data_IF_228116203482
#
_entry.id   IF_228116203482
#
_cell.length_a   1.000
_cell.length_b   1.000
_cell.length_c   1.000
_cell.angle_alpha   90.00
_cell.angle_beta   90.00
_cell.angle_gamma   90.00
#
_symmetry.space_group_name_H-M   'P 1'
#
loop_
_entity.id
_entity.type
_entity.pdbx_description
1 polymer ?
#
# COMPACT_ATOMS: atom_id res chain seq x y z
N UNK A 1 -12.33 -25.75 2.33
CA UNK A 1 -11.60 -24.76 3.44
C UNK A 1 -10.58 -24.83 3.44
N UNK A 2 -9.53 -24.05 3.41
CA UNK A 2 -7.91 -23.91 3.47
C UNK A 2 -7.76 -24.00 4.94
N UNK A 3 -6.47 -25.09 5.41
CA UNK A 3 -6.36 -24.94 6.89
C UNK A 3 -5.71 -23.42 6.91
N UNK A 4 -5.75 -23.18 8.51
CA UNK A 4 -4.72 -22.00 8.83
C UNK A 4 -3.45 -22.08 8.88
N UNK A 5 -2.95 -23.30 8.58
CA UNK A 5 -1.53 -23.79 8.18
C UNK A 5 -1.10 -23.22 6.38
N UNK A 6 -1.55 -23.78 6.03
CA UNK A 6 -1.88 -23.85 4.49
C UNK A 6 -2.13 -21.83 4.15
N UNK A 7 -3.23 -21.13 4.57
CA UNK A 7 -3.54 -20.21 4.70
C UNK A 7 -2.23 -19.30 4.94
N UNK A 8 -1.30 -19.48 5.68
CA UNK A 8 -0.45 -18.80 6.48
C UNK A 8 0.83 -19.03 5.52
N UNK A 9 0.78 -20.29 5.06
CA UNK A 9 2.20 -20.44 3.85
C UNK A 9 1.51 -20.10 2.63
N UNK A 10 0.70 -19.61 1.96
CA UNK A 10 0.16 -18.85 1.14
C UNK A 10 0.24 -17.22 1.25
N UNK A 11 0.08 -16.99 2.56
CA UNK A 11 0.25 -15.77 2.82
C UNK A 11 2.17 -15.20 2.49
N UNK A 12 2.70 -16.18 3.60
CA UNK A 12 4.15 -16.21 3.05
C UNK A 12 4.91 -16.29 1.28
N UNK A 13 3.98 -17.28 1.36
CA UNK A 13 4.36 -17.71 -0.45
C UNK A 13 4.40 -16.03 -1.07
N UNK A 14 3.22 -15.43 -1.07
CA UNK A 14 2.97 -14.00 -1.71
C UNK A 14 3.74 -13.26 -1.43
N UNK A 15 3.88 -13.02 -0.28
CA UNK A 15 5.16 -11.58 0.33
C UNK A 15 6.07 -11.92 -0.78
N UNK A 16 7.20 -13.30 0.01
CA UNK A 16 8.26 -13.43 -0.35
C UNK A 16 8.83 -13.96 -1.53
N UNK A 17 7.91 -14.34 -2.81
CA UNK A 17 7.56 -14.36 -3.84
C UNK A 17 8.81 -13.72 -4.59
N UNK A 18 8.07 -11.96 -4.65
CA UNK A 18 9.11 -11.11 -5.04
C UNK A 18 10.23 -10.88 -4.23
N UNK A 19 10.14 -11.31 -3.08
CA UNK A 19 11.20 -10.50 -2.46
C UNK A 19 12.48 -11.79 -2.40
N UNK A 20 12.50 -13.46 -3.16
CA UNK A 20 13.41 -13.89 -3.32
C UNK A 20 13.64 -13.73 -5.07
N UNK A 21 12.98 -13.00 -5.96
CA UNK A 21 13.15 -12.62 -7.01
C UNK A 21 14.09 -11.63 -7.32
N UNK A 22 14.03 -10.29 -6.29
CA UNK A 22 14.65 -9.24 -5.61
C UNK A 22 15.88 -9.84 -5.12
N UNK A 23 16.19 -10.15 -4.14
CA UNK A 23 17.44 -11.14 -3.45
C UNK A 23 18.09 -11.39 -4.35
N UNK A 24 17.51 -12.55 -5.22
CA UNK A 24 18.68 -13.60 -6.15
C UNK A 24 19.29 -12.74 -7.42
N UNK A 25 18.26 -11.63 -8.17
CA UNK A 25 18.84 -10.57 -9.12
C UNK A 25 19.89 -9.56 -8.65
N UNK A 26 19.16 -9.13 -7.50
CA UNK A 26 20.23 -8.26 -6.44
C UNK A 26 21.52 -8.88 -6.37
N UNK A 27 21.91 -10.30 -5.63
CA UNK A 27 22.50 -10.46 -5.53
C UNK A 27 23.94 -11.00 -6.66
N UNK A 28 22.94 -11.08 -8.00
CA UNK A 28 23.81 -11.51 -8.84
C UNK A 28 24.42 -9.94 -9.56
N UNK A 29 23.52 -9.32 -9.71
CA UNK A 29 24.30 -7.39 -9.61
C UNK A 29 25.48 -7.32 -9.08
N UNK A 30 25.46 -7.74 -7.51
CA UNK A 30 26.09 -7.62 -7.11
C UNK A 30 27.82 -8.07 -7.24
N UNK A 31 27.65 -9.39 -7.85
CA UNK A 31 28.82 -10.00 -8.47
C UNK A 31 29.41 -9.03 -9.72
N UNK A 32 28.64 -8.10 -10.18
CA UNK A 32 29.15 -7.32 -11.33
C UNK A 32 28.64 -7.73 -12.80
N UNK A 33 27.68 -8.40 -12.34
CA UNK A 33 26.81 -9.58 -13.62
C UNK A 33 25.97 -8.72 -13.92
N UNK A 34 25.72 -8.79 -15.48
CA UNK A 34 24.72 -7.88 -15.60
C UNK A 34 23.83 -9.13 -16.19
N UNK A 35 22.49 -9.46 -16.16
CA UNK A 35 21.43 -10.27 -16.41
C UNK A 35 20.45 -10.01 -17.33
N UNK A 36 20.43 -11.00 -18.35
CA UNK A 36 20.04 -10.43 -19.77
C UNK A 36 18.09 -9.91 -19.25
N UNK A 37 17.85 -9.01 -20.41
CA UNK A 37 16.46 -7.91 -20.09
C UNK A 37 15.39 -9.29 -19.95
N UNK A 38 15.92 -10.98 -20.85
CA UNK A 38 14.65 -12.07 -20.69
C UNK A 38 14.65 -12.54 -19.54
N UNK A 39 15.91 -12.58 -18.77
CA UNK A 39 16.26 -13.36 -17.15
C UNK A 39 15.49 -12.54 -16.31
N UNK A 40 16.06 -11.20 -16.23
CA UNK A 40 15.31 -10.40 -15.60
C UNK A 40 13.87 -10.07 -15.56
N UNK A 41 13.13 -9.89 -16.33
CA UNK A 41 11.40 -9.90 -16.78
C UNK A 41 10.71 -11.37 -16.38
N UNK A 42 11.95 -12.47 -16.82
CA UNK A 42 10.92 -14.25 -16.56
C UNK A 42 11.20 -14.24 -15.04
N UNK A 43 12.26 -14.16 -14.54
CA UNK A 43 12.50 -14.04 -13.06
C UNK A 43 11.34 -13.14 -12.05
N UNK A 44 11.29 -11.93 -12.35
CA UNK A 44 10.27 -11.20 -11.66
C UNK A 44 9.40 -11.46 -11.93
N UNK A 45 8.16 -11.03 -13.25
CA UNK A 45 7.22 -11.88 -13.73
C UNK A 45 7.00 -13.48 -13.28
N UNK A 46 7.79 -14.24 -13.06
CA UNK A 46 7.34 -16.01 -12.41
C UNK A 46 6.81 -15.71 -10.87
N UNK A 47 7.83 -14.84 -10.12
CA UNK A 47 7.71 -14.23 -8.90
C UNK A 47 6.33 -13.68 -9.04
N UNK A 48 6.04 -12.53 -9.29
CA UNK A 48 4.64 -11.77 -9.20
C UNK A 48 3.49 -13.08 -9.73
N UNK A 49 3.72 -13.57 -10.57
CA UNK A 49 2.53 -14.74 -10.96
C UNK A 49 2.15 -15.84 -9.87
N UNK A 50 3.58 -16.03 -9.17
CA UNK A 50 3.27 -16.99 -7.96
C UNK A 50 2.52 -16.12 -6.73
N UNK A 51 3.26 -14.57 -6.91
CA UNK A 51 1.92 -13.69 -5.43
C UNK A 51 0.52 -13.95 -5.96
N UNK A 52 0.32 -13.68 -7.29
CA UNK A 52 -1.36 -13.41 -7.51
C UNK A 52 -1.78 -14.96 -7.34
N UNK A 53 -1.38 -16.14 -7.83
CA UNK A 53 -2.17 -17.71 -7.41
C UNK A 53 -1.85 -17.67 -5.88
N UNK A 54 -1.14 -17.49 -5.25
CA UNK A 54 -1.40 -17.48 -3.75
C UNK A 54 -2.25 -16.59 -3.31
N UNK A 55 -2.16 -15.27 -3.32
CA UNK A 55 -3.49 -14.34 -3.34
C UNK A 55 -4.66 -14.53 -3.64
N UNK A 56 -5.29 -15.13 -4.86
CA UNK A 56 -6.16 -15.68 -5.24
C UNK A 56 -6.80 -16.97 -4.71
N UNK A 57 -5.85 -18.15 -4.23
CA UNK A 57 -5.57 -19.18 -3.72
C UNK A 57 -6.90 -18.47 -2.23
N UNK A 58 -6.14 -17.66 -1.89
CA UNK A 58 -6.25 -16.95 -0.17
C UNK A 58 -8.14 -16.13 -0.03
N UNK A 59 -7.64 -15.65 -1.53
CA UNK A 59 -9.27 -14.84 -1.84
C UNK A 59 -10.36 -15.94 -1.78
N UNK A 60 -10.07 -16.64 -2.37
CA UNK A 60 -11.19 -18.06 -2.97
C UNK A 60 -11.61 -18.51 -1.67
N UNK A 61 -10.71 -18.51 -0.52
CA UNK A 61 -11.04 -19.21 0.42
C UNK A 61 -11.94 -18.34 1.36
N UNK A 62 -11.44 -16.88 1.51
CA UNK A 62 -12.03 -16.04 2.21
C UNK A 62 -13.63 -15.55 1.65
N UNK A 63 -13.81 -16.34 0.68
CA UNK A 63 -15.27 -16.30 0.04
C UNK A 63 -16.23 -17.21 0.24
N UNK A 64 -15.23 -18.41 0.05
CA UNK A 64 -16.14 -20.10 0.60
C UNK A 64 -16.51 -19.79 1.81
N UNK A 65 -15.50 -19.49 2.62
CA UNK A 65 -15.58 -19.16 4.25
C UNK A 65 -15.30 -18.23 5.25
N UNK A 66 -16.20 -16.85 5.38
CA UNK A 66 -16.08 -15.89 6.68
C UNK A 66 -15.00 -16.21 7.21
N UNK A 67 -13.59 -16.15 7.49
CA UNK A 67 -12.90 -16.46 8.60
C UNK A 67 -12.35 -14.85 9.39
N UNK A 68 -12.95 -14.60 10.20
CA UNK A 68 -12.35 -13.34 10.94
C UNK A 68 -11.02 -12.86 11.05
N UNK A 69 -10.29 -13.73 11.34
CA UNK A 69 -9.06 -13.38 11.58
C UNK A 69 -7.94 -14.62 11.84
N UNK A 70 -7.14 -15.00 10.71
CA UNK A 70 -5.93 -16.10 10.51
C UNK A 70 -4.93 -15.12 10.75
N UNK A 71 -3.63 -15.04 11.92
CA UNK A 71 -2.62 -14.74 12.18
C UNK A 71 -1.77 -15.73 11.78
N UNK A 72 -0.49 -15.72 10.97
CA UNK A 72 0.62 -16.33 10.50
C UNK A 72 1.57 -15.54 11.35
N UNK A 73 2.19 -16.24 12.47
CA UNK A 73 3.05 -15.42 13.11
C UNK A 73 4.67 -16.30 12.35
N UNK A 74 5.17 -15.21 11.96
CA UNK A 74 7.03 -15.36 11.42
C UNK A 74 7.82 -15.38 12.27
N UNK A 75 7.92 -15.00 13.64
CA UNK A 75 8.41 -14.74 14.46
C UNK A 75 8.69 -13.52 15.22
N UNK A 76 9.14 -13.59 16.08
CA UNK A 76 9.32 -12.58 17.19
C UNK A 76 10.50 -11.67 16.61
N UNK A 77 10.40 -10.14 15.92
CA UNK A 77 11.54 -9.17 15.01
C UNK A 77 12.49 -8.87 16.64
N UNK A 78 11.66 -8.71 17.43
CA UNK A 78 12.45 -8.26 19.14
C UNK A 78 11.95 -8.72 19.84
N UNK A 79 12.31 -9.48 20.72
CA UNK A 79 12.05 -9.65 22.25
C UNK A 79 13.08 -9.74 23.45
N UNK A 80 12.60 -9.19 24.31
CA UNK A 80 12.77 -9.22 26.04
C UNK A 80 12.12 -9.97 27.38
N UNK A 81 12.37 -9.83 28.21
CA UNK A 81 11.65 -10.67 29.36
C UNK A 81 10.37 -10.68 29.54
N UNK A 82 10.06 -8.95 29.09
CA UNK A 82 8.90 -8.18 29.22
C UNK A 82 8.18 -7.83 28.39
N UNK A 83 8.55 -8.27 27.23
CA UNK A 83 7.88 -7.39 26.10
C UNK A 83 8.64 -7.65 24.93
N UNK A 84 7.53 -8.28 23.99
CA UNK A 84 7.68 -8.78 22.62
C UNK A 84 7.36 -8.15 21.61
N UNK A 85 8.15 -8.29 20.47
CA UNK A 85 7.38 -7.54 18.99
C UNK A 85 7.26 -8.63 17.82
N UNK A 86 6.18 -9.26 17.84
CA UNK A 86 6.11 -10.60 16.73
C UNK A 86 6.03 -10.00 15.09
N UNK A 87 6.11 -10.70 14.01
CA UNK A 87 5.97 -9.93 12.93
C UNK A 87 4.79 -11.74 12.54
N UNK A 88 3.55 -10.57 12.41
CA UNK A 88 2.29 -11.38 11.84
C UNK A 88 2.13 -11.12 11.07
N UNK A 89 1.59 -11.90 10.05
CA UNK A 89 1.06 -11.28 9.13
C UNK A 89 -0.37 -11.87 8.98
N UNK A 90 -1.36 -11.56 8.46
CA UNK A 90 -3.05 -11.31 8.77
C UNK A 90 -3.61 -11.81 7.49
N UNK A 91 -4.54 -12.85 7.41
CA UNK A 91 -5.36 -13.04 6.59
C UNK A 91 -6.68 -12.86 6.86
N UNK A 92 -7.28 -11.80 6.45
CA UNK A 92 -8.80 -11.83 6.48
C UNK A 92 -9.19 -11.06 5.17
N UNK A 93 -10.79 -10.90 5.16
CA UNK A 93 -11.28 -10.47 3.75
C UNK A 93 -11.00 -9.21 3.26
N UNK A 94 -10.14 -8.02 4.19
CA UNK A 94 -9.57 -7.17 3.47
C UNK A 94 -8.20 -7.23 2.77
N UNK A 95 -7.23 -8.20 3.56
CA UNK A 95 -5.91 -8.40 2.98
C UNK A 95 -6.16 -9.35 1.99
N UNK A 96 -7.12 -10.11 1.89
CA UNK A 96 -7.47 -11.00 0.83
C UNK A 96 -7.45 -10.35 -0.67
N UNK A 97 -8.48 -9.47 -0.39
CA UNK A 97 -9.08 -8.71 -1.44
C UNK A 97 -7.84 -7.75 -2.31
N UNK A 98 -7.05 -7.32 -1.32
CA UNK A 98 -5.84 -6.04 -1.46
C UNK A 98 -4.81 -6.83 -2.07
N UNK A 99 -4.44 -8.28 -1.41
CA UNK A 99 -3.03 -8.81 -1.87
C UNK A 99 -3.91 -9.27 -3.78
N UNK A 100 -4.58 -9.57 -3.76
CA UNK A 100 -5.29 -9.98 -5.29
C UNK A 100 -5.07 -8.31 -5.60
N UNK A 101 -5.60 -7.61 -5.71
CA UNK A 101 -5.56 -6.07 -6.06
C UNK A 101 -3.99 -5.69 -6.53
N UNK A 102 -3.25 -5.94 -5.87
CA UNK A 102 -1.77 -5.82 -5.68
C UNK A 102 -0.89 -6.93 -6.44
N UNK A 103 -1.12 -7.67 -6.32
CA UNK A 103 -0.68 -8.79 -7.35
C UNK A 103 -1.01 -8.81 -9.11
N UNK A 104 -2.65 -8.71 -8.93
CA UNK A 104 -3.21 -8.30 -10.22
C UNK A 104 -2.27 -7.56 -10.97
N UNK A 105 -2.34 -5.89 -10.19
CA UNK A 105 -1.93 -5.04 -11.11
C UNK A 105 -0.56 -4.61 -11.35
N UNK A 106 0.25 -5.40 -10.21
CA UNK A 106 1.97 -5.72 -10.34
C UNK A 106 2.34 -6.38 -11.21
N UNK A 107 1.64 -7.72 -11.76
CA UNK A 107 1.55 -8.75 -12.62
C UNK A 107 1.33 -7.60 -14.02
N UNK A 108 0.39 -7.05 -14.24
CA UNK A 108 0.24 -6.02 -16.08
C UNK A 108 0.96 -4.92 -15.88
N UNK A 109 1.50 -4.41 -14.74
CA UNK A 109 2.70 -3.20 -15.14
C UNK A 109 3.78 -3.93 -15.27
N UNK A 110 3.67 -5.57 -14.96
CA UNK A 110 5.06 -5.46 -15.26
C UNK A 110 5.50 -6.22 -16.52
N UNK A 111 4.28 -6.81 -16.67
CA UNK A 111 3.87 -7.57 -18.22
C UNK A 111 3.83 -6.28 -19.47
N UNK A 112 3.47 -4.93 -19.34
CA UNK A 112 3.57 -4.04 -19.71
C UNK A 112 5.05 -3.15 -20.08
N UNK A 113 5.73 -3.29 -18.81
CA UNK A 113 6.82 -3.19 -18.87
C UNK A 113 8.09 -3.21 -19.10
N UNK A 114 7.82 -4.63 -19.89
CA UNK A 114 8.85 -5.57 -20.71
C UNK A 114 9.24 -4.43 -22.08
N UNK A 115 7.87 -4.30 -22.40
CA UNK A 115 7.94 -4.03 -24.28
C UNK A 115 7.91 -2.49 -23.81
N UNK A 116 7.51 -2.24 -23.03
CA UNK A 116 7.38 -0.05 -22.56
C UNK A 116 9.48 0.16 -22.40
N UNK A 117 9.83 -0.92 -21.46
CA UNK A 117 11.29 -0.19 -20.74
C UNK A 117 12.69 -1.40 -22.02
N UNK A 118 11.72 -1.60 -23.30
CA UNK A 118 13.15 -2.33 -24.03
C UNK A 118 14.32 -1.91 -24.30
N UNK A 119 15.00 -2.18 -24.34
CA UNK A 119 16.65 -1.36 -24.78
C UNK A 119 17.20 -0.86 -23.50
N UNK A 120 16.04 -0.60 -22.65
CA UNK A 120 16.15 1.04 -21.26
C UNK A 120 17.47 0.64 -20.47
N UNK A 121 19.13 1.68 -20.53
CA UNK A 121 19.44 1.08 -19.45
C UNK A 121 19.61 0.68 -17.92
N UNK A 122 18.28 1.26 -17.61
CA UNK A 122 17.60 1.44 -16.40
C UNK A 122 16.75 -0.20 -16.13
N UNK A 123 16.58 -0.46 -17.28
CA UNK A 123 15.92 -2.19 -17.58
C UNK A 123 15.33 -3.13 -15.96
N UNK A 124 17.25 -3.35 -15.58
CA UNK A 124 17.21 -4.58 -14.46
C UNK A 124 17.17 -3.62 -13.22
N UNK A 125 17.33 -2.45 -13.15
CA UNK A 125 16.71 -1.47 -12.02
C UNK A 125 15.51 -1.38 -11.52
N UNK A 126 14.67 -1.15 -13.00
CA UNK A 126 13.56 -0.99 -12.99
C UNK A 126 12.37 -2.35 -12.09
N UNK A 127 12.68 -3.30 -12.36
CA UNK A 127 11.98 -4.44 -12.43
C UNK A 127 12.89 -5.09 -11.20
N UNK A 128 13.80 -4.78 -9.91
CA UNK A 128 14.19 -5.15 -8.79
C UNK A 128 13.08 -3.92 -8.15
N UNK A 129 13.07 -3.06 -8.39
CA UNK A 129 12.28 -1.59 -7.44
C UNK A 129 10.99 -2.62 -8.02
N UNK A 130 10.61 -2.74 -8.99
CA UNK A 130 8.92 -3.48 -8.96
C UNK A 130 9.08 -4.96 -7.92
N UNK A 131 9.39 -5.25 -8.19
CA UNK A 131 9.90 -6.55 -6.92
C UNK A 131 9.62 -6.17 -5.95
N UNK A 132 10.49 -5.20 -5.10
CA UNK A 132 10.96 -5.18 -4.26
C UNK A 132 9.73 -3.96 -3.51
N UNK A 133 8.56 -3.23 -4.31
CA UNK A 133 7.73 -2.63 -4.36
C UNK A 133 6.54 -3.52 -3.85
N UNK A 134 6.53 -4.40 -4.86
CA UNK A 134 5.35 -5.31 -4.96
C UNK A 134 5.47 -6.60 -3.59
N UNK A 135 6.78 -6.86 -2.63
CA UNK A 135 7.32 -7.50 -0.92
C UNK A 135 6.70 -5.97 -0.43
N UNK A 136 6.80 -4.69 -0.31
CA UNK A 136 6.39 -4.41 0.70
C UNK A 136 4.93 -4.00 1.04
N UNK A 137 3.85 -3.45 -0.76
CA UNK A 137 2.71 -3.66 -0.36
C UNK A 137 2.07 -5.04 -0.16
N UNK A 138 2.91 -6.18 -0.41
CA UNK A 138 2.00 -7.11 0.31
C UNK A 138 2.28 -7.50 1.82
N UNK A 139 3.33 -7.22 2.09
CA UNK A 139 3.88 -7.21 3.46
C UNK A 139 2.91 -5.91 4.27
N UNK A 140 2.86 -4.47 3.99
CA UNK A 140 1.65 -3.72 4.41
C UNK A 140 -0.10 -4.55 4.32
N UNK A 141 -0.33 -4.72 3.47
CA UNK A 141 -1.63 -5.04 3.01
C UNK A 141 -2.12 -6.58 4.00
N UNK A 142 -0.94 -7.68 3.88
CA UNK A 142 -1.16 -8.45 4.86
C UNK A 142 -0.25 -8.42 6.19
N UNK A 143 -0.05 -7.19 6.83
CA UNK A 143 0.42 -7.10 8.03
C UNK A 143 -0.69 -7.23 9.13
N UNK A 144 -0.33 -8.00 10.05
CA UNK A 144 -1.26 -8.27 11.18
C UNK A 144 -0.33 -7.49 12.37
N UNK A 145 0.66 -6.62 12.42
CA UNK A 145 0.95 -5.51 13.40
C UNK A 145 1.21 -4.41 12.67
N UNK A 146 0.97 -3.35 13.72
CA UNK A 146 1.39 -2.14 12.74
C UNK A 146 2.74 -2.02 12.67
N UNK A 147 3.93 -2.54 13.07
CA UNK A 147 4.81 -2.37 12.72
C UNK A 147 5.29 -3.27 11.80
N UNK A 148 4.89 -4.29 10.95
CA UNK A 148 5.00 -4.67 10.00
C UNK A 148 4.32 -4.12 8.95
N UNK A 149 3.04 -3.40 9.27
CA UNK A 149 2.77 -2.32 8.08
C UNK A 149 4.05 -1.43 7.75
N UNK A 150 3.91 -0.64 9.36
CA UNK A 150 5.39 0.01 9.00
C UNK A 150 6.46 0.10 8.14
N UNK A 151 7.02 -1.12 8.38
CA UNK A 151 8.22 -2.02 7.15
C UNK A 151 7.67 -2.05 5.97
N UNK A 152 6.46 -2.39 5.77
CA UNK A 152 5.89 -2.49 3.99
C UNK A 152 5.56 -0.97 3.79
N UNK A 153 5.07 0.08 4.95
CA UNK A 153 4.85 1.14 3.91
C UNK A 153 6.25 2.05 3.81
N UNK A 154 7.29 1.77 4.37
CA UNK A 154 8.76 2.45 3.67
C UNK A 154 9.38 1.80 3.30
N UNK A 155 8.99 0.60 3.02
CA UNK A 155 9.30 -0.15 1.79
C UNK A 155 8.72 0.45 0.20
N UNK A 156 7.99 0.64 0.33
CA UNK A 156 6.43 1.42 -0.43
C UNK A 156 7.17 2.88 -0.96
N UNK A 157 7.25 3.44 -0.09
CA UNK A 157 7.68 4.54 0.00
C UNK A 157 9.29 4.91 -0.43
N UNK A 158 10.06 4.15 -0.25
CA UNK A 158 11.61 4.34 -0.54
C UNK A 158 11.66 3.70 -2.21
N UNK A 159 11.02 2.22 -2.56
CA UNK A 159 11.12 2.26 -4.02
C UNK A 159 9.85 3.18 -4.88
N UNK A 160 8.67 3.58 -4.43
CA UNK A 160 7.96 4.92 -5.35
C UNK A 160 8.81 6.10 -5.44
N UNK A 161 10.00 6.46 -4.33
CA UNK A 161 10.41 7.58 -4.40
C UNK A 161 11.87 7.38 -5.56
N UNK A 162 12.49 5.97 -5.39
CA UNK A 162 13.46 5.61 -5.95
C UNK A 162 13.27 5.54 -8.04
N UNK A 163 11.66 5.36 -8.11
CA UNK A 163 10.86 5.24 -9.22
C UNK A 163 10.47 6.36 -9.88
N UNK A 164 9.92 7.28 -9.13
CA UNK A 164 10.30 8.98 -9.48
C UNK A 164 11.53 9.32 -9.93
N UNK A 165 12.52 9.35 -9.25
CA UNK A 165 13.89 9.79 -9.93
C UNK A 165 14.28 8.45 -10.73
N UNK A 166 13.84 7.24 -11.22
CA UNK A 166 13.93 6.94 -12.39
C UNK A 166 15.11 7.08 -13.68
N UNK A 167 14.71 8.31 -14.11
CA UNK A 167 15.30 8.92 -15.43
C UNK A 167 16.32 10.41 -14.70
N UNK A 168 16.95 9.63 -13.77
CA UNK A 168 17.74 10.43 -12.60
C UNK A 168 18.96 11.59 -13.41
N UNK A 169 19.75 10.67 -15.03
CA UNK A 169 20.17 11.77 -15.39
C UNK A 169 19.29 13.10 -15.54
N UNK A 170 17.90 13.36 -15.98
CA UNK A 170 17.41 14.54 -16.25
C UNK A 170 17.18 15.47 -14.42
N UNK A 171 17.44 16.76 -14.87
CA UNK A 171 17.30 17.63 -13.27
C UNK A 171 15.92 17.46 -12.67
N UNK A 172 14.90 17.36 -13.21
CA UNK A 172 13.43 17.23 -12.77
C UNK A 172 13.11 15.87 -12.22
N UNK A 173 13.04 14.57 -12.54
CA UNK A 173 12.73 13.57 -11.51
C UNK A 173 13.38 13.64 -10.31
N UNK A 174 14.66 13.63 -10.56
CA UNK A 174 15.39 13.79 -8.62
C UNK A 174 14.51 14.66 -7.52
N UNK A 175 14.44 16.40 -8.21
CA UNK A 175 13.85 17.12 -7.70
C UNK A 175 12.58 16.65 -7.61
N UNK A 176 11.61 15.79 -8.04
CA UNK A 176 10.60 15.65 -7.84
C UNK A 176 10.29 14.63 -6.77
N UNK A 177 11.48 13.89 -7.29
CA UNK A 177 11.37 12.09 -5.77
C UNK A 177 12.18 12.92 -4.11
N UNK A 178 12.59 13.68 -4.22
CA UNK A 178 13.08 14.60 -2.86
C UNK A 178 11.84 14.70 -2.45
N UNK A 179 10.56 15.51 -3.21
CA UNK A 179 9.26 16.40 -2.47
C UNK A 179 8.67 15.04 -1.96
N UNK A 180 8.67 14.23 -3.18
CA UNK A 180 8.17 13.06 -2.60
C UNK A 180 8.18 12.49 -1.41
N UNK A 181 9.29 11.92 -1.09
CA UNK A 181 10.29 11.37 0.00
C UNK A 181 10.04 12.57 1.32
N UNK A 182 10.21 13.64 1.32
CA UNK A 182 9.94 14.73 2.53
C UNK A 182 8.31 14.66 2.61
N UNK A 183 7.76 14.65 1.80
CA UNK A 183 5.86 14.36 1.99
C UNK A 183 6.02 13.25 3.01
N UNK A 184 6.68 12.68 2.47
CA UNK A 184 6.28 10.86 2.95
C UNK A 184 6.45 11.41 4.19
N UNK A 185 8.58 11.28 4.56
CA UNK A 185 8.88 11.21 5.96
C UNK A 185 7.94 12.35 6.93
N UNK A 186 7.42 13.38 6.37
CA UNK A 186 6.88 14.14 7.05
C UNK A 186 5.71 13.89 7.89
N UNK A 187 4.69 13.16 6.86
CA UNK A 187 3.73 12.31 7.05
C UNK A 187 3.93 11.13 8.68
N UNK A 188 4.85 10.36 7.66
CA UNK A 188 5.08 8.90 8.54
C UNK A 188 5.61 8.98 9.98
N UNK A 189 5.57 10.15 10.78
CA UNK A 189 5.76 10.38 11.18
C UNK A 189 4.36 10.05 13.16
N UNK A 190 3.20 9.91 11.84
CA UNK A 190 1.81 10.04 12.46
C UNK A 190 1.74 8.63 12.33
N UNK A 191 2.54 7.55 11.61
CA UNK A 191 2.27 6.44 11.93
C UNK A 191 3.23 5.78 12.60
N UNK A 192 4.67 6.26 12.84
CA UNK A 192 5.31 6.31 14.20
C UNK A 192 4.51 6.64 15.67
N UNK A 193 3.92 7.66 15.72
CA UNK A 193 3.14 8.02 16.50
C UNK A 193 2.60 7.43 16.85
N UNK A 194 1.02 6.66 16.18
CA UNK A 194 0.25 5.60 16.23
C UNK A 194 1.32 4.28 16.33
N UNK A 195 1.81 3.54 16.24
CA UNK A 195 2.82 2.19 16.68
C UNK A 195 3.21 2.28 17.84
N UNK A 196 3.48 3.80 18.72
CA UNK A 196 4.36 4.18 19.75
C UNK A 196 2.50 4.34 20.81
N UNK A 197 1.83 4.88 20.04
CA UNK A 197 0.65 5.09 21.44
C UNK A 197 -0.33 3.41 21.06
N UNK A 198 -0.16 2.87 20.42
CA UNK A 198 -0.62 1.46 20.12
C UNK A 198 0.12 0.57 21.31
N UNK A 199 1.43 0.31 21.10
CA UNK A 199 2.37 -0.18 22.39
C UNK A 199 2.08 0.19 23.79
N UNK A 200 1.94 1.62 24.01
CA UNK A 200 1.44 2.33 25.48
C UNK A 200 0.48 1.93 25.67
N UNK A 201 -0.93 2.51 24.82
CA UNK A 201 -2.02 2.14 25.21
C UNK A 201 -2.61 0.81 25.38
N UNK A 202 -2.07 -0.25 24.67
CA UNK A 202 -2.91 -1.63 24.26
C UNK A 202 -1.69 -2.83 24.79
N UNK A 203 -1.03 -2.18 25.09
CA UNK A 203 0.27 -3.17 25.48
C UNK A 203 0.62 -4.45 24.38
N UNK A 204 0.55 -3.95 23.18
CA UNK A 204 0.31 -4.75 22.15
C UNK A 204 0.16 -4.15 20.62
N UNK A 205 0.92 -4.59 19.66
CA UNK A 205 0.76 -4.03 18.21
C UNK A 205 0.23 -4.81 17.30
N UNK A 206 -0.61 -5.57 17.62
CA UNK A 206 -1.64 -7.13 16.75
C UNK A 206 -2.51 -5.98 16.96
N UNK A 207 -3.21 -6.39 15.60
CA UNK A 207 -4.32 -5.72 14.63
C UNK A 207 -5.71 -6.65 15.79
N UNK A 208 -5.40 -7.82 16.09
CA UNK A 208 -6.50 -8.38 16.54
C UNK A 208 -6.84 -8.62 17.73
N UNK A 209 -5.09 -8.04 18.66
CA UNK A 209 -5.61 -7.94 20.17
C UNK A 209 -6.30 -6.33 20.41
N UNK A 210 -5.85 -5.57 19.32
CA UNK A 210 -6.75 -4.08 19.69
C UNK A 210 -8.32 -4.17 19.67
N UNK A 211 -8.43 -4.69 18.33
CA UNK A 211 -9.60 -4.73 17.24
C UNK A 211 -10.57 -5.37 17.67
N UNK A 212 -9.72 -6.81 18.45
CA UNK A 212 -11.23 -8.01 18.51
C UNK A 212 -10.67 -9.09 17.20
N UNK A 213 -11.43 -10.42 17.54
CA UNK A 213 -11.45 -10.94 16.40
C UNK A 213 -12.98 -11.17 15.38
N UNK A 214 -13.09 -10.22 15.43
CA UNK A 214 -14.16 -9.53 14.59
C UNK A 214 -14.38 -9.74 13.37
N UNK A 215 -15.20 -10.47 12.10
CA UNK A 215 -14.38 -9.95 10.83
C UNK A 215 -14.83 -8.74 10.58
N UNK A 216 -13.83 -8.06 9.61
CA UNK A 216 -13.56 -6.57 9.34
C UNK A 216 -14.71 -6.63 8.34
N UNK A 217 -15.69 -5.47 8.35
CA UNK A 217 -15.08 -4.02 9.39
C UNK A 217 -15.19 -3.94 10.53
N UNK A 218 -15.64 -5.16 11.37
CA UNK A 218 -14.93 -5.58 12.58
C UNK A 218 -16.38 -5.02 13.53
N UNK A 219 -15.90 -5.33 15.05
CA UNK A 219 -16.40 -4.44 16.01
C UNK A 219 -16.08 -3.39 16.97
N UNK A 220 -16.28 -2.47 17.13
CA UNK A 220 -15.71 -1.30 18.28
C UNK A 220 -14.32 -2.06 18.79
N UNK A 221 -13.52 -1.32 18.57
CA UNK A 221 -12.20 -0.94 19.08
C UNK A 221 -12.34 -1.25 21.00
N UNK A 222 -11.42 -1.85 21.38
CA UNK A 222 -11.30 -2.26 22.99
C UNK A 222 -10.82 -0.70 23.82
N UNK A 223 -9.91 -0.01 23.19
CA UNK A 223 -9.94 1.63 23.70
C UNK A 223 -10.68 2.21 24.01
N UNK A 224 -10.53 3.47 24.75
CA UNK A 224 -11.64 4.25 24.73
C UNK A 224 -11.59 5.19 24.25
N UNK A 225 -13.27 6.14 23.83
CA UNK A 225 -13.01 7.20 23.16
C UNK A 225 -11.81 8.57 22.34
N UNK A 226 -11.10 8.44 23.64
CA UNK A 226 -10.22 9.11 23.66
C UNK A 226 -8.88 8.75 22.71
N UNK A 227 -8.49 7.31 23.22
CA UNK A 227 -7.32 6.96 22.69
C UNK A 227 -7.50 6.49 21.57
N UNK A 228 -8.76 6.02 20.83
CA UNK A 228 -9.06 6.09 19.29
C UNK A 228 -9.38 7.33 18.83
N UNK A 229 -9.73 7.99 19.29
CA UNK A 229 -9.22 9.56 18.30
C UNK A 229 -7.77 9.35 17.99
N UNK A 230 -7.19 10.00 19.03
CA UNK A 230 -5.79 9.99 18.81
C UNK A 230 -5.09 9.28 18.14
N UNK A 231 -4.84 7.67 18.50
CA UNK A 231 -4.70 6.80 17.30
C UNK A 231 -4.76 6.57 16.08
N UNK A 232 -6.54 7.27 16.05
CA UNK A 232 -6.88 6.90 14.28
C UNK A 232 -6.28 8.31 13.91
N UNK A 233 -6.42 9.71 14.47
CA UNK A 233 -5.60 10.86 13.63
C UNK A 233 -4.05 10.90 13.52
N UNK A 234 -3.53 10.15 14.65
CA UNK A 234 -1.98 9.91 14.36
C UNK A 234 -1.82 9.00 13.03
N UNK A 235 -2.32 7.84 12.70
CA UNK A 235 -2.37 7.25 11.71
C UNK A 235 -3.12 7.58 10.63
N UNK A 236 -4.16 8.33 10.52
CA UNK A 236 -4.78 9.27 9.40
C UNK A 236 -3.54 10.20 9.19
N UNK A 237 -3.19 10.98 10.02
CA UNK A 237 -1.42 12.03 9.34
C UNK A 237 -0.79 11.02 8.06
N UNK A 238 -0.24 9.74 8.51
CA UNK A 238 0.44 9.28 7.37
C UNK A 238 -0.62 8.62 6.41
N UNK A 239 -1.63 8.36 6.36
CA UNK A 239 -2.87 8.23 5.59
C UNK A 239 -2.67 9.08 4.51
N UNK A 240 -3.13 10.64 4.66
CA UNK A 240 -2.70 11.90 4.21
C UNK A 240 -1.28 12.17 3.31
N UNK A 241 -0.87 11.96 4.19
CA UNK A 241 0.73 11.79 3.17
C UNK A 241 0.73 10.76 1.65
N UNK A 242 0.34 9.52 1.76
CA UNK A 242 0.64 8.60 1.18
C UNK A 242 -0.42 8.67 -0.22
N UNK A 243 -1.88 8.97 0.67
CA UNK A 243 -3.00 8.79 -0.35
C UNK A 243 -3.02 10.72 -0.87
N UNK A 244 -2.12 11.29 -0.74
CA UNK A 244 -1.61 12.84 -1.24
C UNK A 244 -3.34 13.53 -0.89
N UNK A 245 -3.88 13.42 0.72
CA UNK A 245 -4.89 14.36 1.03
C UNK A 245 -4.52 15.58 0.96
N UNK A 246 -5.62 16.35 1.04
CA UNK A 246 -5.49 18.20 1.32
C UNK A 246 -4.94 18.48 2.38
N UNK A 247 -4.17 18.96 2.90
CA UNK A 247 -3.21 19.89 2.26
C UNK A 247 -1.69 19.46 1.59
N UNK A 248 -1.53 18.19 1.72
CA UNK A 248 -0.49 17.66 1.52
C UNK A 248 -0.43 16.82 0.25
N UNK A 249 -1.13 16.70 -0.23
CA UNK A 249 -1.27 16.18 -2.09
C UNK A 249 -0.51 16.77 -3.15
N UNK A 250 0.42 18.09 -2.48
CA UNK A 250 0.73 18.58 -4.11
C UNK A 250 2.40 17.71 -4.57
N UNK A 251 2.39 17.01 -3.48
CA UNK A 251 3.05 15.65 -4.06
C UNK A 251 3.18 15.14 -5.84
N UNK A 252 1.66 14.79 -5.50
CA UNK A 252 1.44 13.60 -6.84
C UNK A 252 1.40 14.11 -8.47
N UNK A 253 1.00 15.55 -8.87
CA UNK A 253 1.11 15.62 -9.92
C UNK A 253 2.58 15.51 -10.37
N UNK A 254 3.69 15.81 -9.80
CA UNK A 254 4.40 15.89 -9.75
C UNK A 254 5.47 14.96 -9.76
N UNK A 255 4.74 13.64 -8.89
CA UNK A 255 5.66 12.29 -9.19
C UNK A 255 5.32 11.57 -10.57
N UNK A 256 4.68 12.20 -11.46
CA UNK A 256 4.45 11.96 -12.35
C UNK A 256 5.78 11.78 -13.92
N UNK A 257 7.16 12.59 -12.96
CA UNK A 257 8.04 12.40 -13.80
C UNK A 257 8.66 10.97 -14.14
N UNK A 258 8.28 9.60 -13.64
CA UNK A 258 8.46 9.00 -13.49
C UNK A 258 7.84 8.00 -14.95
N UNK A 259 8.63 6.78 -14.93
CA UNK A 259 8.15 5.69 -16.35
C UNK A 259 6.76 5.45 -16.36
N UNK A 260 5.91 5.77 -17.16
CA UNK A 260 4.69 5.26 -17.68
C UNK A 260 3.82 4.08 -16.33
N UNK A 261 4.73 2.95 -16.45
CA UNK A 261 4.24 1.88 -15.73
C UNK A 261 4.72 2.60 -14.57
N UNK A 262 5.57 3.05 -14.09
CA UNK A 262 5.54 3.39 -12.37
C UNK A 262 4.39 4.27 -12.08
N UNK A 263 4.12 4.92 -12.87
CA UNK A 263 2.91 6.21 -12.43
C UNK A 263 1.55 5.15 -12.44
N UNK A 264 1.67 4.61 -13.28
CA UNK A 264 0.10 3.53 -13.46
C UNK A 264 0.44 2.65 -11.52
N UNK A 265 1.93 1.86 -11.59
CA UNK A 265 1.45 1.49 -10.23
C UNK A 265 1.58 2.32 -8.67
N UNK A 266 2.12 3.20 -8.87
CA UNK A 266 2.01 3.92 -7.17
C UNK A 266 0.44 4.55 -7.42
N UNK A 267 0.49 5.82 -8.64
CA UNK A 267 0.02 7.12 -8.47
C UNK A 267 -1.77 6.43 -9.06
N UNK A 268 -1.44 5.75 -9.93
CA UNK A 268 -2.45 5.24 -10.68
C UNK A 268 -3.41 4.24 -9.57
N UNK A 269 -2.71 2.96 -8.82
CA UNK A 269 -3.16 2.01 -8.66
C UNK A 269 -2.99 1.47 -7.17
N UNK A 270 -2.28 1.77 -6.62
CA UNK A 270 -1.69 0.97 -5.47
C UNK A 270 -1.15 1.37 -4.48
N UNK A 271 0.00 2.39 -4.69
CA UNK A 271 0.82 3.49 -3.50
C UNK A 271 -0.32 4.12 -3.05
N UNK A 272 -0.68 5.03 -3.57
CA UNK A 272 -2.25 6.12 -3.47
C UNK A 272 -3.07 5.56 -2.43
N UNK A 273 -3.70 4.05 -2.63
CA UNK A 273 -4.61 3.60 -2.14
C UNK A 273 -4.16 2.90 -0.49
N UNK A 274 -2.97 3.25 -0.77
CA UNK A 274 -2.20 2.29 1.25
C UNK A 274 -3.08 3.27 1.91
N UNK A 275 -2.69 4.48 2.26
CA UNK A 275 -3.71 4.91 3.20
C UNK A 275 -5.39 4.91 3.29
N UNK A 276 -5.92 4.47 1.73
CA UNK A 276 -7.28 4.38 2.04
C UNK A 276 -7.32 3.30 2.51
N UNK A 277 -6.43 2.04 2.45
CA UNK A 277 -6.26 0.45 2.86
C UNK A 277 -6.13 0.66 4.03
N UNK A 278 -5.10 1.22 4.89
CA UNK A 278 -5.03 1.49 6.47
C UNK A 278 -5.83 2.32 7.08
N UNK A 279 -6.95 2.90 6.62
CA UNK A 279 -8.16 3.27 7.10
C UNK A 279 -9.17 2.66 7.31
N UNK A 280 -9.60 2.07 6.41
CA UNK A 280 -9.95 0.33 5.95
C UNK A 280 -9.91 -0.46 6.97
N UNK A 281 -8.50 -0.64 7.69
CA UNK A 281 -8.51 -1.47 8.33
C UNK A 281 -8.38 -0.92 9.71
N UNK A 282 -8.43 0.31 10.17
CA UNK A 282 -8.82 0.77 11.42
C UNK A 282 -9.82 1.39 11.67
N UNK A 283 -11.03 0.81 10.70
CA UNK A 283 -12.65 0.92 11.30
C UNK A 283 -13.05 0.67 12.47
N UNK A 284 -12.53 0.03 13.07
CA UNK A 284 -12.98 -0.63 14.65
C UNK A 284 -12.56 0.86 15.72
N UNK A 285 -11.28 2.20 15.11
CA UNK A 285 -11.12 3.30 15.74
C UNK A 285 -12.39 4.22 15.22
N UNK A 286 -12.80 4.48 14.14
CA UNK A 286 -13.30 5.32 13.89
C UNK A 286 -15.03 4.78 13.65
N UNK A 287 -15.08 3.86 14.17
CA UNK A 287 -16.40 3.66 14.41
C UNK A 287 -16.78 3.75 16.11
N UNK A 288 -15.42 3.99 17.45
CA UNK A 288 -15.44 4.79 18.31
C UNK A 288 -15.74 5.90 18.39
N UNK A 289 -14.54 6.87 17.27
CA UNK A 289 -14.76 8.29 17.23
C UNK A 289 -15.33 9.16 16.24
N UNK A 290 -16.36 9.33 16.71
CA UNK A 290 -17.08 9.62 15.36
C UNK A 290 -16.20 11.44 15.40
N UNK A 291 -15.62 12.20 16.04
CA UNK A 291 -14.83 13.15 15.76
C UNK A 291 -13.49 12.99 14.95
N UNK A 292 -12.68 11.59 14.99
CA UNK A 292 -11.84 11.27 13.80
C UNK A 292 -12.47 10.94 12.62
N UNK A 293 -13.71 9.84 12.73
CA UNK A 293 -14.09 10.14 11.18
C UNK A 293 -14.85 11.82 10.76
N UNK A 294 -14.84 12.42 11.31
CA UNK A 294 -15.58 13.58 10.89
C UNK A 294 -14.36 14.46 10.29
N UNK A 295 -13.14 14.60 10.82
CA UNK A 295 -12.04 15.10 10.61
C UNK A 295 -11.53 14.90 8.62
N UNK A 296 -11.61 13.18 9.11
CA UNK A 296 -11.45 12.32 7.84
C UNK A 296 -12.28 12.53 6.57
N UNK A 297 -13.78 12.76 7.03
CA UNK A 297 -14.73 12.85 6.01
C UNK A 297 -14.54 14.39 5.35
N UNK A 298 -14.17 15.33 6.54
CA UNK A 298 -13.72 17.07 5.73
C UNK A 298 -12.94 17.19 5.35
N UNK A 299 -11.91 16.46 5.38
CA UNK A 299 -10.41 16.34 4.88
C UNK A 299 -10.40 15.51 3.15
N UNK A 300 -11.45 14.53 3.11
CA UNK A 300 -11.91 13.56 2.30
C UNK A 300 -12.19 14.62 0.96
N UNK A 301 -13.61 15.60 1.51
CA UNK A 301 -14.03 16.02 0.85
C UNK A 301 -13.64 17.44 0.16
N UNK A 302 -12.69 18.54 1.13
CA UNK A 302 -11.30 19.02 1.14
C UNK A 302 -10.72 19.12 0.18
N UNK A 303 -9.99 17.79 -0.33
CA UNK A 303 -9.21 17.18 -1.14
C UNK A 303 -10.21 16.29 -2.77
N UNK A 304 -11.58 16.33 -2.34
CA UNK A 304 -12.50 16.16 -3.74
C UNK A 304 -12.54 17.18 -4.43
N UNK A 305 -12.99 18.45 -3.73
CA UNK A 305 -13.27 19.88 -4.21
C UNK A 305 -12.08 20.42 -4.95
N UNK A 306 -10.51 20.01 -4.19
CA UNK A 306 -9.38 20.76 -4.60
C UNK A 306 -8.80 19.69 -5.84
N UNK A 307 -9.45 18.68 -5.62
CA UNK A 307 -8.44 17.76 -7.01
C UNK A 307 -9.09 18.35 -8.28
N UNK A 308 -10.69 18.26 -8.32
CA UNK A 308 -11.53 18.73 -9.06
C UNK A 308 -11.40 19.79 -9.93
N UNK A 309 -11.26 20.85 -9.55
CA UNK A 309 -10.95 22.70 -9.88
C UNK A 309 -9.40 22.89 -10.15
N UNK A 310 -8.64 21.93 -9.61
CA UNK A 310 -7.26 21.67 -10.67
C UNK A 310 -7.18 20.58 -11.45
N UNK A 311 -7.59 19.89 -11.27
CA UNK A 311 -7.53 19.05 -12.15
C UNK A 311 -8.48 19.66 -13.86
N UNK A 312 -9.32 20.45 -13.63
CA UNK A 312 -10.11 20.80 -14.93
C UNK A 312 -8.82 21.40 -15.15
N UNK A 313 -8.39 22.58 -15.20
CA UNK A 313 -7.67 23.11 -16.11
C UNK A 313 -5.44 22.64 -16.20
N UNK A 314 -5.59 21.02 -15.61
CA UNK A 314 -4.33 20.50 -16.36
C UNK A 314 -4.24 20.77 -17.49
N UNK A 315 -2.84 21.33 -18.32
CA UNK A 315 -2.94 21.17 -19.69
C UNK A 315 -2.32 19.78 -20.22
N UNK A 316 -2.00 19.13 -19.42
CA UNK A 316 -1.36 17.84 -19.61
C UNK A 316 -2.25 16.03 -19.07
N UNK A 317 -1.99 15.18 -19.67
CA UNK A 317 -3.00 14.32 -19.55
C UNK A 317 -1.97 13.45 -18.12
N UNK A 318 -1.12 13.67 -17.64
CA UNK A 318 -0.35 13.14 -16.36
C UNK A 318 -1.35 13.44 -14.75
N UNK A 319 -1.44 14.91 -14.97
CA UNK A 319 -1.23 15.88 -14.61
C UNK A 319 -2.92 15.97 -14.21
N UNK A 320 -3.48 15.82 -15.06
CA UNK A 320 -4.97 15.75 -15.13
C UNK A 320 -5.73 14.28 -14.29
N UNK A 321 -4.71 13.53 -14.67
CA UNK A 321 -4.95 11.88 -14.35
C UNK A 321 -4.92 12.12 -12.44
N UNK A 322 -3.55 12.63 -12.63
CA UNK A 322 -3.18 12.90 -11.09
C UNK A 322 -4.26 13.32 -10.31
N UNK A 323 -4.43 13.99 -10.93
CA UNK A 323 -5.86 15.44 -10.09
C UNK A 323 -7.18 14.30 -10.02
N UNK A 324 -7.39 13.95 -10.84
CA UNK A 324 -8.39 12.77 -11.41
C UNK A 324 -8.04 11.66 -10.05
N UNK A 325 -7.13 11.29 -9.98
CA UNK A 325 -6.98 10.31 -8.69
C UNK A 325 -6.79 10.86 -7.08
N UNK A 326 -6.56 11.92 -7.45
CA UNK A 326 -6.68 12.49 -5.66
C UNK A 326 -8.07 12.31 -5.24
N UNK A 327 -9.15 13.52 -6.57
CA UNK A 327 -10.53 13.55 -6.18
C UNK A 327 -11.16 12.43 -5.62
N UNK A 328 -10.76 11.41 -6.66
CA UNK A 328 -11.50 9.95 -6.37
C UNK A 328 -11.22 9.37 -5.06
N UNK A 329 -9.68 9.11 -4.53
CA UNK A 329 -9.47 8.87 -3.06
C UNK A 329 -9.87 9.97 -2.00
N UNK A 330 -10.12 11.10 -2.62
CA UNK A 330 -10.93 11.92 -1.63
C UNK A 330 -12.20 11.80 -0.83
N UNK A 331 -12.86 10.92 -2.17
CA UNK A 331 -14.16 10.78 -2.26
C UNK A 331 -14.13 9.27 -1.29
N UNK A 332 -13.11 8.32 -1.33
CA UNK A 332 -12.99 6.90 -0.70
C UNK A 332 -12.91 7.07 1.14
N UNK A 333 -12.23 8.45 0.95
CA UNK A 333 -12.06 9.29 2.67
C UNK A 333 -13.13 9.69 3.03
N UNK A 334 -13.90 10.56 2.45
CA UNK A 334 -15.65 10.75 2.80
C UNK A 334 -15.97 9.42 3.20
N UNK A 335 -16.43 8.15 2.19
CA UNK A 335 -17.27 7.02 2.32
C UNK A 335 -16.77 6.86 3.76
N UNK A 336 -15.43 6.60 3.75
CA UNK A 336 -14.83 5.57 5.55
C UNK A 336 -15.21 7.04 6.55
N UNK A 337 -14.90 7.90 6.36
CA UNK A 337 -15.47 9.02 7.69
C UNK A 337 -16.66 8.61 7.64
N UNK A 338 -17.92 8.79 6.88
CA UNK A 338 -19.57 8.50 6.78
C UNK A 338 -19.70 6.43 7.45
N UNK A 339 -18.60 6.20 7.46
CA UNK A 339 -18.85 4.50 7.84
C UNK A 339 -19.25 3.54 7.05
N UNK A 340 -18.81 3.81 5.50
CA UNK A 340 -19.40 3.14 4.39
C UNK A 340 -18.30 2.53 3.80
N UNK A 341 -17.85 1.50 4.73
CA UNK A 341 -16.27 1.19 4.57
C UNK A 341 -16.23 -0.05 3.38
N UNK A 342 -17.82 -0.62 3.17
CA UNK A 342 -17.41 -1.74 1.92
C UNK A 342 -17.62 -0.86 0.57
N UNK A 343 -18.24 -0.04 0.66
CA UNK A 343 -18.89 1.16 -0.74
C UNK A 343 -17.30 1.39 -0.70
N UNK A 344 -16.42 1.89 0.13
CA UNK A 344 -14.90 2.78 -0.02
C UNK A 344 -14.06 1.35 -0.76
N UNK A 345 -14.27 -0.17 -0.01
CA UNK A 345 -13.52 -1.06 -0.41
C UNK A 345 -13.77 -1.39 -2.19
N UNK A 346 -14.84 -1.10 -2.25
CA UNK A 346 -15.25 -1.44 -3.81
C UNK A 346 -14.87 -0.48 -4.95
N UNK A 347 -15.38 0.77 -4.29
CA UNK A 347 -14.37 2.08 -4.83
C UNK A 347 -13.29 2.10 -4.86
N UNK A 348 -12.27 1.65 -4.08
CA UNK A 348 -10.66 1.34 -4.31
C UNK A 348 -10.96 -0.08 -5.55
N UNK A 349 -11.07 -0.71 -5.25
CA UNK A 349 -10.84 -2.01 -6.44
C UNK A 349 -11.00 -1.33 -7.39
N UNK A 350 -12.17 -0.74 -8.00
CA UNK A 350 -13.17 -0.30 -8.82
C UNK A 350 -11.83 0.95 -9.66
N UNK A 351 -11.63 1.93 -8.94
CA UNK A 351 -10.81 2.88 -9.40
C UNK A 351 -9.20 2.58 -9.94
N UNK A 352 -8.36 1.68 -8.79
CA UNK A 352 -7.49 1.02 -9.03
C UNK A 352 -7.15 0.32 -10.35
N UNK A 353 -8.60 -0.17 -10.45
CA UNK A 353 -7.86 -1.35 -12.30
C UNK A 353 -8.60 -0.08 -12.99
N UNK A 354 -9.08 0.63 -13.15
CA UNK A 354 -9.13 1.78 -13.93
C UNK A 354 -8.32 2.81 -14.39
N UNK A 355 -7.85 3.81 -13.28
CA UNK A 355 -6.70 3.97 -13.50
C UNK A 355 -5.49 3.12 -13.39
N UNK A 356 -4.90 2.24 -13.54
CA UNK A 356 -4.23 1.66 -13.69
C UNK A 356 -3.98 1.28 -15.11
N UNK A 357 -5.29 1.31 -15.95
CA UNK A 357 -5.80 0.89 -17.28
C UNK A 357 -5.58 2.31 -18.32
N UNK A 358 -6.11 3.87 -17.43
CA UNK A 358 -6.01 4.57 -18.22
C UNK A 358 -4.48 5.52 -17.90
N UNK A 359 -3.31 5.19 -17.17
CA UNK A 359 -2.15 5.42 -16.91
C UNK A 359 -1.52 4.94 -17.81
N UNK A 360 -1.60 3.56 -17.78
CA UNK A 360 -0.92 2.66 -19.00
C UNK A 360 -1.02 2.99 -20.65
N UNK A 361 -2.36 3.27 -20.55
CA UNK A 361 -2.75 4.14 -22.62
C UNK A 361 -2.38 5.57 -22.55
N UNK A 362 -1.87 6.41 -21.40
CA UNK A 362 -1.34 7.57 -21.45
C UNK A 362 0.04 8.02 -21.91
#
# INVERSE_FOLDING_TARGET
MLSDVLLGELAALAVLSPAAAFAALGAYLLLLRTPSERVVSRAVLSALSVSLAASLAIWGSAVAAPYAFVPVKLGHWFATRSYAFELVLLVDRLSATMMVLVSLIALTVGRFSVAYLHREPGFARFFLLLALFSTGMLALVSAGTVDLLFAGWELVGATSVLLVAFFHEREAPPRAAVRVYITYRLCDVGLLGGAVLMHDLAHSSQWGEVFGGAPWPGAAASLGPGAATALALCLFLAAMGKSAQFPLGSWLPRAMEGPTPSSALFYGAISVHAGVYLMLRVAPLLQRSPAASAVIACVGAATAVYGTTVGRVQADVKSALAHATMTQVGLMFVEIGLGLYWLALVHLFAHACLRCLQMLRA
#
